data_IF_718904839004
#
_entry.id   IF_718904839004
#
_cell.length_a   1.000
_cell.length_b   1.000
_cell.length_c   1.000
_cell.angle_alpha   90.00
_cell.angle_beta   90.00
_cell.angle_gamma   90.00
#
_symmetry.space_group_name_H-M   'P 1'
#
loop_
_entity.id
_entity.type
_entity.pdbx_description
1 polymer ?
#
# COMPACT_ATOMS: atom_id res chain seq x y z
N UNK A 1 -18.74 -38.98 -1.10
CA UNK A 1 -18.73 -38.23 -0.26
C UNK A 1 -17.27 -37.44 -0.16
N UNK A 2 -16.73 -36.77 -0.12
CA UNK A 2 -15.22 -36.17 0.46
C UNK A 2 -14.18 -36.27 -0.68
N UNK A 3 -15.17 -36.35 -2.05
CA UNK A 3 -14.45 -35.94 -3.63
C UNK A 3 -14.00 -33.85 -3.33
N UNK A 4 -12.72 -33.82 -3.76
CA UNK A 4 -12.58 -32.38 -4.97
C UNK A 4 -12.07 -32.50 -5.99
N UNK A 5 -12.87 -31.51 -6.83
CA UNK A 5 -13.09 -31.00 -7.48
C UNK A 5 -12.58 -29.68 -8.07
N UNK A 6 -11.45 -29.41 -9.00
CA UNK A 6 -10.92 -28.19 -9.56
C UNK A 6 -11.40 -28.21 -10.71
N UNK A 7 -12.40 -26.68 -10.52
CA UNK A 7 -12.90 -26.08 -11.90
C UNK A 7 -11.65 -25.64 -12.76
N UNK A 8 -11.89 -25.74 -13.71
CA UNK A 8 -11.03 -24.35 -14.55
C UNK A 8 -11.17 -22.82 -14.20
N UNK A 9 -9.57 -22.34 -14.91
CA UNK A 9 -9.56 -21.02 -14.86
C UNK A 9 -10.84 -20.48 -15.07
N UNK A 10 -11.93 -19.53 -14.35
CA UNK A 10 -13.32 -18.51 -14.06
C UNK A 10 -12.92 -18.11 -15.04
N UNK A 11 -11.58 -17.13 -15.72
CA UNK A 11 -11.50 -16.18 -16.52
C UNK A 11 -11.36 -16.64 -18.27
N UNK A 12 -11.17 -17.68 -17.82
CA UNK A 12 -11.87 -18.29 -19.61
C UNK A 12 -13.34 -17.72 -20.00
N UNK A 13 -13.99 -17.61 -19.09
CA UNK A 13 -15.83 -16.86 -19.32
C UNK A 13 -15.17 -15.82 -19.34
N UNK A 14 -15.82 -14.71 -20.58
CA UNK A 14 -15.35 -13.44 -20.57
C UNK A 14 -16.37 -12.95 -19.83
N UNK A 15 -17.80 -13.76 -19.46
CA UNK A 15 -18.54 -13.11 -18.81
C UNK A 15 -18.16 -12.89 -17.14
N UNK A 16 -17.17 -13.97 -17.03
CA UNK A 16 -17.04 -13.18 -14.77
C UNK A 16 -16.60 -12.25 -15.21
N UNK A 17 -15.98 -11.20 -15.19
CA UNK A 17 -15.47 -10.01 -15.29
C UNK A 17 -16.39 -9.10 -15.40
N UNK A 18 -17.88 -9.89 -16.60
CA UNK A 18 -18.76 -8.45 -16.25
C UNK A 18 -19.89 -8.56 -15.38
N UNK A 19 -19.64 -9.83 -14.44
CA UNK A 19 -20.48 -10.25 -13.28
C UNK A 19 -21.94 -10.62 -14.14
N UNK A 20 -22.10 -11.64 -15.27
CA UNK A 20 -22.99 -12.07 -16.17
C UNK A 20 -23.85 -12.64 -15.16
N UNK A 21 -25.49 -12.80 -15.13
CA UNK A 21 -26.04 -13.47 -14.12
C UNK A 21 -26.35 -14.89 -14.76
N UNK A 22 -26.60 -14.89 -16.46
CA UNK A 22 -26.39 -16.36 -16.54
C UNK A 22 -25.27 -17.48 -16.18
N UNK A 23 -24.24 -16.56 -16.88
CA UNK A 23 -22.94 -17.02 -15.73
C UNK A 23 -22.71 -17.64 -14.46
N UNK A 24 -23.59 -16.69 -13.80
CA UNK A 24 -23.41 -17.18 -12.27
C UNK A 24 -24.39 -17.97 -12.15
N UNK A 25 -25.48 -18.20 -12.50
CA UNK A 25 -26.18 -19.11 -12.32
C UNK A 25 -26.12 -20.52 -12.56
N UNK A 26 -25.36 -20.59 -14.12
CA UNK A 26 -24.49 -21.76 -14.26
C UNK A 26 -23.47 -22.38 -13.02
N UNK A 27 -22.65 -21.30 -12.58
CA UNK A 27 -21.63 -21.84 -11.44
C UNK A 27 -22.55 -21.80 -10.40
N UNK A 28 -24.15 -21.81 -9.78
CA UNK A 28 -24.33 -21.83 -8.47
C UNK A 28 -25.08 -22.99 -9.43
N UNK A 29 -25.50 -23.59 -10.57
CA UNK A 29 -26.36 -25.14 -10.74
C UNK A 29 -25.47 -26.16 -9.97
N UNK A 30 -24.18 -26.08 -10.01
CA UNK A 30 -22.77 -26.75 -9.53
C UNK A 30 -23.01 -27.80 -7.74
N UNK A 31 -23.35 -26.39 -7.18
CA UNK A 31 -23.58 -26.78 -5.42
C UNK A 31 -24.36 -26.26 -5.00
N UNK A 32 -24.97 -26.21 -3.73
CA UNK A 32 -26.04 -26.33 -2.65
C UNK A 32 -25.62 -24.85 -2.11
N UNK A 33 -24.26 -24.63 -1.77
CA UNK A 33 -23.51 -23.74 -0.74
C UNK A 33 -22.80 -22.99 -1.33
N UNK A 34 -22.21 -21.29 -1.06
CA UNK A 34 -21.02 -20.70 -1.46
C UNK A 34 -20.46 -21.10 -0.43
N UNK A 35 -19.37 -20.61 -0.80
CA UNK A 35 -17.73 -20.03 0.78
C UNK A 35 -16.68 -19.25 -0.33
N UNK A 36 -16.89 -18.06 0.39
CA UNK A 36 -16.02 -17.05 -0.75
C UNK A 36 -14.86 -17.01 0.44
N UNK A 37 -13.61 -17.65 0.04
CA UNK A 37 -12.51 -17.49 0.58
C UNK A 37 -11.00 -17.13 -0.12
N UNK A 38 -11.66 -16.19 -0.92
CA UNK A 38 -10.97 -15.11 -1.78
C UNK A 38 -10.96 -14.00 -1.64
N UNK A 39 -10.16 -13.58 -0.67
CA UNK A 39 -10.49 -12.30 0.06
C UNK A 39 -9.85 -10.37 -1.19
N UNK A 40 -8.65 -11.20 -1.43
CA UNK A 40 -8.11 -10.85 -2.85
C UNK A 40 -9.21 -10.19 -4.21
N UNK A 41 -10.06 -11.21 -4.73
CA UNK A 41 -10.89 -10.80 -5.33
C UNK A 41 -11.91 -10.05 -5.18
N UNK A 42 -12.74 -10.25 -3.61
CA UNK A 42 -13.83 -9.51 -2.98
C UNK A 42 -14.25 -8.26 -3.38
N UNK A 43 -12.69 -7.32 -4.21
CA UNK A 43 -12.95 -6.30 -4.38
C UNK A 43 -13.67 -5.67 -5.52
N UNK A 44 -13.85 -6.23 -6.25
CA UNK A 44 -14.56 -6.71 -7.61
C UNK A 44 -16.39 -7.70 -7.53
N UNK A 45 -16.89 -7.05 -8.15
CA UNK A 45 -18.25 -7.87 -8.51
C UNK A 45 -17.59 -8.44 -9.81
N UNK A 46 -17.84 -10.04 -9.55
CA UNK A 46 -17.46 -10.90 -10.92
C UNK A 46 -18.36 -11.94 -10.18
N UNK A 47 -18.55 -12.65 -11.57
CA UNK A 47 -19.74 -13.89 -11.46
C UNK A 47 -19.49 -14.60 -10.26
N UNK A 48 -18.20 -15.04 -9.92
CA UNK A 48 -17.59 -16.15 -9.61
C UNK A 48 -17.89 -15.58 -7.95
N UNK A 49 -17.90 -14.22 -7.80
CA UNK A 49 -17.08 -13.46 -6.47
C UNK A 49 -18.35 -12.57 -5.87
N UNK A 50 -19.41 -12.19 -6.40
CA UNK A 50 -20.72 -11.51 -6.16
C UNK A 50 -21.79 -12.28 -6.53
N UNK A 51 -21.83 -12.62 -8.45
CA UNK A 51 -22.82 -13.32 -8.71
C UNK A 51 -23.71 -14.20 -8.71
N UNK A 52 -22.70 -15.00 -7.94
CA UNK A 52 -23.49 -16.79 -7.73
C UNK A 52 -23.85 -16.68 -6.30
N UNK A 53 -23.74 -15.30 -5.61
CA UNK A 53 -24.28 -15.58 -3.80
C UNK A 53 -25.76 -15.17 -4.01
N UNK A 54 -26.07 -14.58 -5.25
CA UNK A 54 -26.96 -13.96 -5.34
C UNK A 54 -28.16 -15.33 -5.78
N UNK A 55 -27.75 -16.24 -6.07
CA UNK A 55 -28.50 -18.00 -6.36
C UNK A 55 -27.87 -18.88 -5.52
N UNK A 56 -26.89 -18.84 -4.46
CA UNK A 56 -26.38 -19.86 -3.47
C UNK A 56 -26.50 -19.54 -1.65
N UNK A 57 -27.51 -20.53 -1.20
CA UNK A 57 -27.68 -20.14 0.26
C UNK A 57 -27.66 -21.15 0.84
N UNK A 58 -26.55 -21.42 2.13
CA UNK A 58 -25.81 -19.88 2.55
C UNK A 58 -25.03 -19.65 1.46
N UNK A 59 -24.73 -17.93 1.38
CA UNK A 59 -23.22 -17.78 1.44
C UNK A 59 -22.94 -17.19 2.25
N UNK A 60 -21.40 -17.47 2.70
CA UNK A 60 -20.87 -17.62 3.61
C UNK A 60 -19.22 -17.15 3.42
N UNK A 61 -18.18 -16.79 4.55
CA UNK A 61 -17.02 -15.96 4.44
C UNK A 61 -16.00 -17.70 4.97
N UNK A 62 -15.44 -17.86 4.23
CA UNK A 62 -14.19 -18.83 4.24
C UNK A 62 -13.36 -18.28 5.44
N UNK A 63 -12.65 -19.35 6.00
CA UNK A 63 -11.53 -18.86 7.33
C UNK A 63 -10.76 -17.50 6.96
N UNK A 64 -10.02 -17.85 5.63
CA UNK A 64 -9.02 -16.79 5.09
C UNK A 64 -9.48 -15.59 4.59
N UNK A 65 -10.72 -15.21 4.17
CA UNK A 65 -11.63 -14.44 4.45
C UNK A 65 -11.71 -13.40 5.75
N UNK A 66 -12.53 -14.53 6.26
CA UNK A 66 -12.72 -14.23 7.61
C UNK A 66 -11.25 -13.53 8.36
N UNK A 67 -10.14 -14.25 8.60
CA UNK A 67 -8.89 -14.13 9.12
C UNK A 67 -9.12 -12.33 8.59
N UNK A 68 -8.83 -12.41 7.33
CA UNK A 68 -8.08 -10.91 6.77
C UNK A 68 -9.54 -9.81 7.14
N UNK A 69 -10.56 -10.45 7.09
CA UNK A 69 -11.26 -9.12 7.60
C UNK A 69 -11.22 -8.66 9.09
N UNK A 70 -10.95 -9.87 9.90
CA UNK A 70 -10.64 -9.44 11.08
C UNK A 70 -9.09 -8.86 11.74
N UNK A 71 -8.51 -9.30 10.90
CA UNK A 71 -7.34 -8.34 11.11
C UNK A 71 -7.26 -6.50 10.21
N UNK A 72 -8.06 -6.35 9.40
CA UNK A 72 -8.22 -5.08 8.65
C UNK A 72 -9.06 -4.39 9.95
N UNK A 73 -10.59 -5.04 9.36
CA UNK A 73 -11.07 -4.35 10.40
C UNK A 73 -11.03 -4.17 11.76
N UNK A 74 -10.15 -4.68 12.78
CA UNK A 74 -9.28 -5.11 14.06
C UNK A 74 -8.34 -3.95 14.28
N UNK A 75 -7.41 -4.01 13.09
CA UNK A 75 -6.49 -2.93 13.11
C UNK A 75 -6.86 -1.40 12.80
N UNK A 76 -8.02 -1.09 12.27
CA UNK A 76 -8.14 0.31 11.37
C UNK A 76 -9.21 0.49 12.50
N UNK A 77 -10.30 -0.38 12.80
CA UNK A 77 -11.72 -0.10 13.12
C UNK A 77 -11.16 0.73 14.92
N UNK A 78 -10.51 -0.10 15.87
CA UNK A 78 -10.13 -0.25 17.07
C UNK A 78 -8.43 0.00 17.23
N UNK A 79 -7.70 0.17 16.75
CA UNK A 79 -6.04 -0.23 17.06
C UNK A 79 -5.63 -0.16 18.20
N UNK A 80 -4.98 -0.24 19.10
CA UNK A 80 -4.03 -0.57 20.14
C UNK A 80 -2.95 0.96 19.43
N UNK A 81 -3.37 2.17 20.45
CA UNK A 81 -2.46 3.05 20.29
C UNK A 81 -1.14 2.96 21.30
N UNK A 82 -0.26 3.75 20.75
CA UNK A 82 0.24 4.11 18.95
C UNK A 82 -0.34 3.61 17.65
N UNK A 83 -1.25 4.31 16.84
CA UNK A 83 -1.25 3.50 15.57
C UNK A 83 -0.35 4.37 14.68
N UNK A 84 0.14 3.33 14.00
CA UNK A 84 1.58 4.01 13.05
C UNK A 84 0.84 3.39 11.88
N UNK A 85 0.99 3.81 10.78
CA UNK A 85 0.69 3.50 9.28
C UNK A 85 2.03 4.29 8.62
N UNK A 86 2.38 2.90 8.05
CA UNK A 86 3.81 3.11 6.72
C UNK A 86 3.27 3.43 5.24
N UNK A 87 3.49 4.09 4.93
CA UNK A 87 2.72 4.29 3.17
C UNK A 87 4.08 4.13 1.97
N UNK A 88 3.97 3.48 1.40
CA UNK A 88 5.11 3.49 0.33
C UNK A 88 4.74 3.39 -1.19
N UNK A 89 5.51 3.52 -1.81
CA UNK A 89 5.10 3.34 -3.56
C UNK A 89 6.05 4.38 -4.24
N UNK A 90 5.79 4.52 -5.47
CA UNK A 90 5.89 5.26 -6.37
C UNK A 90 5.25 6.72 -6.69
N UNK A 91 4.16 6.66 -6.95
CA UNK A 91 3.15 7.65 -6.96
C UNK A 91 1.87 7.68 -5.61
N UNK A 92 1.36 9.24 -5.35
CA UNK A 92 1.08 9.52 -4.71
C UNK A 92 -0.63 9.19 -4.61
N UNK A 93 -0.79 9.70 -6.33
CA UNK A 93 -2.33 9.56 -6.95
C UNK A 93 -2.50 8.05 -6.88
N UNK A 94 -2.07 7.11 -6.64
CA UNK A 94 -2.10 5.89 -6.62
C UNK A 94 -2.67 5.50 -4.44
N UNK A 95 -2.03 6.28 -3.98
CA UNK A 95 -2.00 6.44 -2.44
C UNK A 95 -2.88 7.36 -1.48
N UNK A 96 -3.30 8.34 -2.30
CA UNK A 96 -4.09 9.17 -1.87
C UNK A 96 -5.80 8.40 -0.77
N UNK A 97 -6.46 7.62 -1.15
CA UNK A 97 -7.17 7.48 -0.34
C UNK A 97 -6.82 6.51 0.51
N UNK A 98 -6.19 6.27 0.81
CA UNK A 98 -5.22 5.05 1.63
C UNK A 98 -4.53 6.11 2.54
N UNK A 99 -4.05 7.17 2.26
CA UNK A 99 -3.34 8.11 3.23
C UNK A 99 -4.62 9.21 3.69
N UNK A 100 -5.64 9.60 3.17
CA UNK A 100 -6.70 9.93 3.83
C UNK A 100 -7.33 9.01 4.20
N UNK A 101 -7.59 7.87 4.07
CA UNK A 101 -8.25 7.32 5.31
C UNK A 101 -7.38 6.94 6.34
N UNK A 102 -5.81 7.20 6.51
CA UNK A 102 -5.75 6.78 7.57
C UNK A 102 -5.48 8.02 8.25
N UNK A 103 -4.88 9.06 7.74
CA UNK A 103 -4.88 10.44 8.45
C UNK A 103 -6.14 10.40 9.30
N UNK A 104 -7.31 9.90 9.29
CA UNK A 104 -8.30 9.73 10.52
C UNK A 104 -8.58 9.20 11.31
N UNK A 105 -7.24 8.35 11.69
CA UNK A 105 -6.94 7.17 12.37
C UNK A 105 -5.69 7.41 13.38
N UNK A 106 -4.75 7.26 12.60
CA UNK A 106 -2.91 6.91 12.96
C UNK A 106 -3.14 8.40 14.11
N UNK A 107 -1.87 7.85 15.03
CA UNK A 107 -1.33 8.43 15.50
C UNK A 107 0.18 8.91 14.89
N UNK A 108 0.64 8.46 13.86
CA UNK A 108 1.41 8.41 12.84
C UNK A 108 1.51 8.09 11.87
N UNK A 109 2.39 9.17 10.45
CA UNK A 109 2.21 8.23 9.49
C UNK A 109 3.63 8.49 8.71
N UNK A 110 4.50 7.30 8.47
CA UNK A 110 5.76 7.17 7.97
C UNK A 110 5.59 7.24 6.20
N UNK A 111 5.48 8.31 5.19
CA UNK A 111 5.97 8.05 3.81
C UNK A 111 7.22 7.85 3.77
N UNK A 112 7.47 6.62 2.80
CA UNK A 112 8.14 6.43 1.79
C UNK A 112 8.22 6.21 0.34
N UNK A 113 9.23 5.64 -0.31
CA UNK A 113 9.04 5.40 -2.05
C UNK A 113 9.28 6.66 -2.77
N UNK A 114 8.75 6.08 -3.83
CA UNK A 114 9.12 7.42 -5.22
C UNK A 114 8.43 8.53 -4.58
N UNK A 115 6.96 8.72 -3.74
CA UNK A 115 5.86 9.52 -4.03
C UNK A 115 6.35 10.69 -2.65
N UNK A 116 7.33 10.45 -1.96
CA UNK A 116 7.93 11.23 -1.44
C UNK A 116 8.37 12.01 -1.97
N UNK A 117 9.15 12.52 -3.31
CA UNK A 117 9.62 13.15 -3.88
C UNK A 117 8.76 14.86 -4.36
N UNK A 118 7.46 13.95 -4.32
CA UNK A 118 6.04 15.12 -4.74
C UNK A 118 5.69 15.74 -3.34
N UNK A 119 5.92 15.21 -2.38
CA UNK A 119 5.92 16.28 -0.80
C UNK A 119 6.82 17.09 -1.27
N UNK A 120 8.27 16.72 -0.94
CA UNK A 120 9.53 17.40 -0.88
C UNK A 120 9.69 18.61 -1.73
N UNK A 121 9.06 18.38 -3.26
CA UNK A 121 8.67 19.24 -4.22
C UNK A 121 7.84 20.58 -4.16
N UNK A 122 6.51 20.07 -3.24
CA UNK A 122 5.38 20.57 -3.15
C UNK A 122 6.00 21.87 -1.91
N UNK A 123 6.84 21.46 -0.98
CA UNK A 123 7.65 21.89 -0.07
C UNK A 123 8.94 22.57 -0.59
N UNK A 124 9.54 22.81 -2.04
CA UNK A 124 10.03 24.13 -2.11
C UNK A 124 11.63 23.38 -2.43
N UNK A 125 11.69 21.60 -2.06
CA UNK A 125 12.89 21.40 -2.23
C UNK A 125 13.22 21.01 -3.69
N UNK A 126 14.98 21.02 -3.91
CA UNK A 126 15.46 20.42 -4.79
C UNK A 126 15.12 18.84 -5.28
N UNK A 127 14.89 18.20 -6.12
CA UNK A 127 14.78 16.35 -6.03
C UNK A 127 15.09 15.95 -7.29
N UNK A 128 15.90 16.42 -8.04
CA UNK A 128 16.68 16.36 -9.12
C UNK A 128 15.73 15.71 -10.40
N UNK A 129 16.32 14.36 -10.65
CA UNK A 129 15.42 14.01 -11.40
C UNK A 129 14.19 12.57 -10.64
N UNK A 130 13.95 12.49 -9.26
CA UNK A 130 13.40 11.57 -9.03
C UNK A 130 11.63 12.04 -9.53
N UNK A 131 10.91 10.84 -8.91
CA UNK A 131 9.79 10.48 -9.40
C UNK A 131 8.68 11.66 -9.09
N UNK A 132 8.14 13.02 -9.82
CA UNK A 132 7.24 13.82 -9.16
C UNK A 132 6.14 13.47 -10.12
N UNK A 133 5.19 13.73 -9.09
CA UNK A 133 3.57 14.42 -10.00
C UNK A 133 3.52 15.71 -9.73
N UNK A 134 3.38 16.89 -10.96
CA UNK A 134 3.49 18.03 -10.88
C UNK A 134 2.38 18.62 -10.80
N UNK A 135 0.87 18.02 -11.22
CA UNK A 135 -0.39 17.79 -11.00
C UNK A 135 -0.60 17.52 -9.49
N UNK A 136 -0.05 17.10 -8.65
CA UNK A 136 0.02 16.64 -7.29
C UNK A 136 0.09 17.47 -6.22
N UNK A 137 0.82 18.12 -6.62
CA UNK A 137 1.73 19.38 -5.42
C UNK A 137 0.99 19.97 -4.40
N UNK A 138 -0.40 20.72 -5.13
CA UNK A 138 -1.27 21.13 -4.06
C UNK A 138 -2.42 20.06 -3.26
N UNK A 139 -2.10 19.16 -3.53
CA UNK A 139 -3.39 17.62 -2.66
C UNK A 139 -1.55 17.27 -1.69
N UNK A 140 -0.50 16.99 -2.00
CA UNK A 140 0.83 17.11 -0.91
C UNK A 140 0.74 17.76 -0.20
N UNK A 141 0.56 19.51 -0.58
CA UNK A 141 0.58 20.24 0.83
C UNK A 141 -0.41 20.37 1.51
N UNK A 142 -2.06 19.72 1.20
CA UNK A 142 -3.42 19.92 1.60
C UNK A 142 -2.96 18.83 2.61
N UNK A 143 -2.56 17.41 2.35
CA UNK A 143 -1.98 16.49 3.48
C UNK A 143 -1.49 16.79 4.28
N UNK A 144 0.07 17.91 4.05
CA UNK A 144 0.53 17.87 5.14
C UNK A 144 0.02 18.54 6.34
N UNK A 145 -0.50 19.35 5.57
CA UNK A 145 -1.76 20.39 6.94
C UNK A 145 -2.55 19.71 7.22
N UNK A 146 -3.43 18.87 6.62
CA UNK A 146 -4.35 17.84 6.83
C UNK A 146 -4.04 17.13 8.35
N UNK A 147 -2.54 16.60 8.48
CA UNK A 147 -1.92 16.35 8.93
C UNK A 147 -1.37 16.85 10.69
N UNK A 148 -0.80 18.22 9.91
CA UNK A 148 -0.82 19.00 11.53
C UNK A 148 -1.83 19.50 11.66
N UNK A 149 -3.36 19.71 11.47
CA UNK A 149 -4.58 19.74 12.08
C UNK A 149 -5.20 19.23 12.84
N UNK A 150 -4.91 17.68 12.49
CA UNK A 150 -5.04 16.24 13.34
C UNK A 150 -4.53 15.84 14.19
N UNK A 151 -3.36 16.54 14.99
CA UNK A 151 -2.40 16.28 15.27
C UNK A 151 -1.20 14.79 15.28
N UNK A 152 -0.99 14.47 13.90
CA UNK A 152 -0.81 13.31 13.02
C UNK A 152 0.81 13.76 13.25
N UNK A 153 1.60 12.79 13.67
CA UNK A 153 2.69 12.86 13.57
C UNK A 153 3.43 12.38 12.49
N UNK A 154 2.82 13.01 10.95
CA UNK A 154 3.85 13.13 9.22
C UNK A 154 5.68 12.87 9.45
N UNK A 155 5.69 11.78 9.49
CA UNK A 155 7.04 11.89 9.22
C UNK A 155 7.59 11.43 7.49
N UNK A 156 8.17 12.49 7.31
CA UNK A 156 9.15 12.14 5.97
C UNK A 156 10.81 11.72 5.97
N UNK A 157 11.08 11.21 5.21
CA UNK A 157 12.86 11.24 5.28
C UNK A 157 13.75 12.21 5.16
N UNK A 158 14.54 12.38 6.19
CA UNK A 158 15.52 13.16 6.41
C UNK A 158 16.86 13.22 5.38
N UNK A 159 17.06 12.34 4.91
CA UNK A 159 17.89 11.41 4.07
C UNK A 159 17.19 10.37 3.28
N UNK A 160 18.37 10.34 1.67
CA UNK A 160 17.62 9.30 0.50
C UNK A 160 18.64 8.89 0.11
N UNK A 161 18.89 7.55 -0.56
CA UNK A 161 19.66 6.96 -1.24
C UNK A 161 19.32 7.15 -2.51
N UNK A 162 20.60 8.03 -3.33
CA UNK A 162 20.11 8.51 -4.33
C UNK A 162 20.99 8.15 -5.68
N UNK A 163 21.00 7.99 -6.69
CA UNK A 163 21.67 7.03 -7.98
C UNK A 163 21.42 7.83 -9.23
N UNK A 164 22.59 7.84 -10.00
CA UNK A 164 22.80 8.53 -11.45
C UNK A 164 22.20 7.91 -12.37
N UNK A 165 21.51 6.41 -12.30
CA UNK A 165 20.55 6.11 -13.23
C UNK A 165 19.22 5.02 -12.65
N UNK A 166 18.83 4.84 -13.18
CA UNK A 166 17.47 3.74 -12.17
C UNK A 166 18.12 2.40 -12.96
N UNK A 167 18.61 1.80 -12.20
CA UNK A 167 19.60 0.31 -12.53
C UNK A 167 19.91 -0.46 -11.24
N UNK A 168 19.99 -1.49 -11.52
CA UNK A 168 21.03 -2.50 -10.11
C UNK A 168 22.53 -2.16 -9.86
N UNK A 169 22.75 -1.68 -10.98
CA UNK A 169 24.48 -1.03 -11.39
C UNK A 169 24.71 0.15 -10.87
N UNK A 170 23.81 0.93 -11.09
CA UNK A 170 23.90 2.23 -10.92
C UNK A 170 25.21 3.18 -9.29
N UNK A 171 25.74 4.08 -10.13
CA UNK A 171 26.23 4.36 -8.49
C UNK A 171 25.44 5.30 -7.80
N UNK A 172 25.65 4.89 -6.23
CA UNK A 172 24.83 5.41 -5.52
C UNK A 172 25.46 6.50 -4.40
N UNK A 173 24.85 7.12 -4.24
CA UNK A 173 25.36 7.72 -2.63
C UNK A 173 24.18 8.32 -1.64
N UNK A 174 24.50 8.82 -0.18
CA UNK A 174 23.47 9.42 0.65
C UNK A 174 23.63 10.69 0.84
N UNK A 175 22.35 11.72 0.60
CA UNK A 175 22.69 12.55 0.81
C UNK A 175 21.17 12.95 1.65
N UNK A 176 21.07 14.53 2.19
CA UNK A 176 20.15 15.27 2.62
C UNK A 176 18.99 14.87 1.87
N UNK A 177 17.52 15.38 1.95
CA UNK A 177 16.63 15.22 1.30
C UNK A 177 16.30 16.45 0.62
N UNK A 178 17.20 17.21 1.21
CA UNK A 178 16.95 18.57 0.82
C UNK A 178 18.18 19.20 -0.10
N UNK A 179 19.32 18.23 -0.30
CA UNK A 179 20.39 18.34 -1.08
C UNK A 179 20.75 17.33 -2.31
N UNK A 180 19.63 17.01 -3.03
CA UNK A 180 19.70 16.16 -3.96
C UNK A 180 19.93 16.77 -5.65
N UNK A 181 21.34 16.31 -5.94
CA UNK A 181 21.76 17.39 -6.97
C UNK A 181 20.50 16.95 -8.20
N UNK A 182 21.04 17.69 -9.57
CA UNK A 182 20.38 17.80 -10.42
C UNK A 182 21.22 16.25 -11.13
N UNK A 183 20.04 15.86 -12.12
CA UNK A 183 20.64 14.46 -12.65
C UNK A 183 20.68 13.15 -11.95
N UNK A 184 20.62 13.34 -10.54
CA UNK A 184 20.63 12.11 -9.49
C UNK A 184 18.97 11.58 -9.30
N UNK A 185 18.37 11.05 -8.97
CA UNK A 185 17.26 10.50 -8.31
C UNK A 185 17.23 9.80 -7.32
N UNK A 186 16.18 10.13 -6.30
CA UNK A 186 16.63 9.23 -4.82
C UNK A 186 15.61 7.94 -5.23
N UNK A 187 16.11 6.94 -4.53
CA UNK A 187 15.91 5.32 -5.08
C UNK A 187 15.56 4.56 -3.94
N UNK A 188 15.68 5.31 -2.37
CA UNK A 188 15.65 4.43 -0.63
C UNK A 188 15.51 5.87 -0.28
N UNK A 189 15.09 5.17 1.03
CA UNK A 189 15.37 5.89 2.48
C UNK A 189 16.77 5.86 2.87
N UNK A 190 17.67 7.09 3.21
CA UNK A 190 19.19 6.95 4.30
C UNK A 190 18.64 6.58 5.57
N UNK A 191 19.88 5.93 6.02
CA UNK A 191 20.38 5.37 6.90
C UNK A 191 19.65 5.99 8.30
N UNK A 192 19.66 8.07 8.42
CA UNK A 192 19.26 8.67 9.31
C UNK A 192 17.47 8.84 9.37
N UNK A 193 16.92 8.31 8.30
CA UNK A 193 15.88 8.01 7.95
C UNK A 193 14.94 6.69 8.27
N UNK A 194 15.57 6.03 8.03
CA UNK A 194 15.41 4.50 9.08
C UNK A 194 15.59 4.67 10.42
N UNK A 195 16.47 5.64 11.07
CA UNK A 195 16.92 5.19 12.52
C UNK A 195 15.59 6.12 12.95
N UNK A 196 15.29 7.00 12.45
CA UNK A 196 14.16 8.04 12.76
C UNK A 196 12.88 7.31 12.76
N UNK A 197 12.68 6.97 11.93
CA UNK A 197 11.41 6.02 11.43
C UNK A 197 11.39 4.94 12.50
N UNK A 198 12.57 3.87 12.33
CA UNK A 198 12.66 2.61 13.61
C UNK A 198 12.19 3.49 14.94
N UNK A 199 12.89 4.65 15.35
CA UNK A 199 12.46 5.05 16.84
C UNK A 199 10.91 5.29 17.10
N UNK A 200 10.30 5.97 16.36
CA UNK A 200 8.90 6.22 15.95
C UNK A 200 7.93 4.90 16.04
N UNK A 201 8.65 3.79 15.59
CA UNK A 201 7.81 2.53 15.40
C UNK A 201 7.93 1.94 16.73
N UNK A 202 9.25 1.64 17.33
CA UNK A 202 10.07 1.04 18.36
C UNK A 202 8.63 1.58 19.39
N UNK A 203 7.70 2.55 19.60
CA UNK A 203 6.85 3.00 20.16
C UNK A 203 5.29 2.52 20.58
N UNK A 204 5.03 1.81 18.87
CA UNK A 204 3.61 1.91 18.48
C UNK A 204 3.20 0.31 18.65
N UNK A 205 2.05 0.76 18.92
CA UNK A 205 1.29 -1.08 19.50
C UNK A 205 0.45 -1.12 18.25
N UNK A 206 0.43 -0.57 17.30
CA UNK A 206 -0.33 -1.28 15.99
C UNK A 206 0.44 -0.53 14.92
N UNK A 207 0.60 -1.36 13.95
CA UNK A 207 1.44 -0.55 12.68
C UNK A 207 0.46 -1.33 11.36
N UNK A 208 0.44 -0.53 10.42
CA UNK A 208 0.51 -0.96 9.35
C UNK A 208 1.26 -0.85 8.29
N UNK A 209 1.22 -1.46 7.45
CA UNK A 209 2.78 -1.47 6.26
C UNK A 209 1.68 -1.65 4.83
N UNK A 210 1.79 -0.53 4.04
CA UNK A 210 1.36 -0.77 2.75
C UNK A 210 2.41 -0.16 1.87
N UNK A 211 3.34 -0.49 1.36
CA UNK A 211 4.34 -0.14 -0.06
C UNK A 211 5.40 0.05 0.45
N UNK A 212 6.48 -0.33 -0.61
CA UNK A 212 7.77 -0.06 0.00
C UNK A 212 8.64 1.13 0.22
N UNK A 213 9.63 0.96 1.11
CA UNK A 213 10.50 2.32 1.01
C UNK A 213 11.46 3.22 -0.15
N UNK A 214 11.90 1.90 -1.11
CA UNK A 214 12.41 2.37 -1.66
C UNK A 214 12.46 0.94 -3.43
N UNK A 215 12.99 1.05 -4.26
CA UNK A 215 13.24 0.41 -5.03
C UNK A 215 13.64 -0.78 -4.79
N UNK A 216 13.30 -1.67 -4.06
CA UNK A 216 13.40 -3.08 -3.36
C UNK A 216 14.01 -4.23 -4.49
N UNK A 217 13.29 -4.00 -5.50
CA UNK A 217 13.56 -5.30 -6.36
C UNK A 217 15.65 -4.93 -7.01
N UNK A 218 16.08 -3.98 -6.19
CA UNK A 218 17.17 -3.77 -6.63
C UNK A 218 18.12 -3.58 -5.41
N UNK A 219 18.96 -5.27 -5.09
CA UNK A 219 19.62 -4.41 -3.78
C UNK A 219 20.30 -3.67 -3.06
N UNK A 220 21.02 -2.96 -4.06
CA UNK A 220 21.80 -1.46 -3.27
C UNK A 220 20.40 -0.43 -2.51
N UNK A 221 19.26 -0.57 -3.22
CA UNK A 221 18.11 0.25 -3.02
C UNK A 221 17.14 -0.54 -2.18
N UNK A 222 16.87 -1.79 -1.69
CA UNK A 222 16.64 -2.58 -0.96
C UNK A 222 16.25 -2.50 1.00
N UNK A 223 17.50 -1.62 0.94
CA UNK A 223 18.32 -1.24 2.57
C UNK A 223 17.33 -0.76 3.50
N UNK A 224 16.68 0.28 2.96
CA UNK A 224 15.34 1.22 4.07
C UNK A 224 14.25 0.64 3.92
N UNK A 225 13.80 -0.39 2.89
CA UNK A 225 12.51 -1.36 3.16
C UNK A 225 12.77 -2.32 3.95
N UNK A 226 14.08 -3.34 3.90
CA UNK A 226 14.25 -4.33 4.58
C UNK A 226 14.58 -3.90 5.73
N UNK A 227 14.98 -2.44 6.61
CA UNK A 227 15.64 -2.48 7.73
C UNK A 227 14.18 -1.93 8.28
N UNK A 228 13.57 -0.99 7.86
CA UNK A 228 12.01 -0.93 8.10
C UNK A 228 10.64 -2.20 8.83
N UNK A 229 11.20 -3.30 7.55
CA UNK A 229 10.75 -4.38 7.88
C UNK A 229 10.87 -5.15 8.84
N UNK A 230 12.41 -5.27 9.49
CA UNK A 230 12.78 -5.88 10.51
C UNK A 230 12.05 -5.28 12.08
N UNK A 231 12.00 -4.42 11.75
CA UNK A 231 10.53 -3.67 13.18
C UNK A 231 9.86 -4.09 13.35
#
# INVERSE_FOLDING_TARGET
DGGVLLLENVRFYKEEEKNDPEHAKKLASLADLYVNDAFGTAHRAHASTEGVTKYLKPSVAGFLLQKELDYLVGAVSNPKRPFAAIVGGSKVSSKIGVIESLLEKVDILLLGGGMIFTFYKAQGLSVGSSLVEEDKLDLATTLLAKAKAKGVSLLLPSDVVIADKFAPDANSKIVPSSAIPDGWMGLDIGPDSVKSFSEALDTTKTIIWNGPMGVFEFDKFAVGTEAIAKK
#
